data_IF_954179522471
#
_entry.id   IF_954179522471
#
_cell.length_a   1.000
_cell.length_b   1.000
_cell.length_c   1.000
_cell.angle_alpha   90.00
_cell.angle_beta   90.00
_cell.angle_gamma   90.00
#
_symmetry.space_group_name_H-M   'P 1'
#
loop_
_entity.id
_entity.type
_entity.pdbx_description
1 polymer ?
#
# COMPACT_ATOMS: atom_id res chain seq x y z
N UNK A 1 -3.96 20.99 12.48
CA UNK A 1 -3.25 20.96 13.71
C UNK A 1 -2.87 19.21 14.42
N UNK A 2 -2.29 19.63 15.54
CA UNK A 2 -2.18 18.52 15.99
C UNK A 2 -3.37 16.75 15.84
N UNK A 3 -4.74 17.55 16.57
CA UNK A 3 -5.66 16.62 16.84
C UNK A 3 -6.25 15.80 15.10
N UNK A 4 -6.13 16.81 14.34
CA UNK A 4 -6.31 16.63 12.55
C UNK A 4 -5.46 15.36 12.02
N UNK A 5 -3.88 15.67 12.35
CA UNK A 5 -2.94 14.86 12.08
C UNK A 5 -3.49 13.42 12.99
N UNK A 6 -3.40 13.45 14.17
CA UNK A 6 -4.20 12.03 14.92
C UNK A 6 -5.58 11.53 14.21
N UNK A 7 -6.24 12.29 14.05
CA UNK A 7 -7.62 12.00 13.89
C UNK A 7 -7.25 11.09 12.05
N UNK A 8 -6.31 11.93 11.32
CA UNK A 8 -6.27 11.58 9.93
C UNK A 8 -5.69 10.00 9.86
N UNK A 9 -4.63 10.11 11.03
CA UNK A 9 -3.55 8.95 11.16
C UNK A 9 -4.18 7.20 11.61
N UNK A 10 -5.55 7.82 12.63
CA UNK A 10 -6.37 6.90 12.96
C UNK A 10 -7.19 6.26 11.68
N UNK A 11 -8.17 7.50 11.21
CA UNK A 11 -8.80 7.07 10.24
C UNK A 11 -8.43 6.02 8.53
N UNK A 12 -6.90 6.66 8.45
CA UNK A 12 -6.37 6.05 7.62
C UNK A 12 -5.56 4.93 7.76
N UNK A 13 -5.50 4.49 8.76
CA UNK A 13 -4.73 3.29 9.37
C UNK A 13 -5.79 2.15 9.23
N UNK A 14 -7.02 2.68 9.79
CA UNK A 14 -7.93 1.82 9.37
C UNK A 14 -8.04 1.60 8.15
N UNK A 15 -8.70 2.24 7.23
CA UNK A 15 -8.76 2.27 5.75
C UNK A 15 -7.56 1.61 5.08
N UNK A 16 -6.29 1.83 5.68
CA UNK A 16 -5.46 1.31 4.90
C UNK A 16 -5.69 -0.42 5.45
N UNK A 17 -5.43 -1.11 6.86
CA UNK A 17 -5.34 -2.54 6.81
C UNK A 17 -6.60 -2.95 5.95
N UNK A 18 -8.15 -2.38 5.95
CA UNK A 18 -9.35 -2.66 5.66
C UNK A 18 -8.91 -3.30 3.88
N UNK A 19 -8.10 -1.96 3.24
CA UNK A 19 -8.09 -1.92 2.08
C UNK A 19 -6.98 -2.78 1.11
N UNK A 20 -6.06 -3.19 2.11
CA UNK A 20 -4.84 -3.80 1.99
C UNK A 20 -5.36 -5.38 1.87
N UNK A 21 -5.72 -5.56 3.43
CA UNK A 21 -6.32 -7.02 3.69
C UNK A 21 -7.28 -7.13 2.57
N UNK A 22 -8.18 -6.75 1.82
CA UNK A 22 -9.10 -6.47 0.88
C UNK A 22 -8.09 -7.30 -0.66
N UNK A 23 -7.31 -6.44 -0.62
CA UNK A 23 -6.74 -6.65 -2.12
C UNK A 23 -5.34 -8.12 -1.90
N UNK A 24 -4.97 -8.42 -0.54
CA UNK A 24 -3.85 -9.32 -0.37
C UNK A 24 -4.78 -10.63 -0.54
N UNK A 25 -6.16 -10.60 -0.17
CA UNK A 25 -7.20 -11.86 0.07
C UNK A 25 -7.19 -12.27 -1.40
N UNK A 26 -7.67 -11.26 -2.39
CA UNK A 26 -7.08 -12.01 -3.89
C UNK A 26 -6.10 -12.73 -4.32
N UNK A 27 -4.83 -12.18 -3.31
CA UNK A 27 -3.91 -13.37 -3.65
C UNK A 27 -3.54 -14.63 -2.54
N UNK A 28 -4.24 -14.63 -1.60
CA UNK A 28 -3.94 -15.58 -0.27
C UNK A 28 -3.40 -17.22 -1.16
N UNK A 29 -4.61 -17.64 -2.18
CA UNK A 29 -4.24 -18.41 -2.10
C UNK A 29 -3.36 -18.68 -3.48
N UNK A 30 -2.54 -17.69 -3.57
CA UNK A 30 -1.90 -17.46 -4.87
C UNK A 30 0.00 -17.87 -4.58
N UNK A 31 0.44 -18.76 -5.88
CA UNK A 31 2.09 -19.12 -4.91
C UNK A 31 3.00 -18.09 -5.11
N UNK A 32 3.81 -17.12 -4.07
CA UNK A 32 4.70 -16.38 -4.18
C UNK A 32 6.16 -16.79 -4.28
N UNK A 33 6.37 -16.40 -5.51
CA UNK A 33 7.94 -16.87 -5.85
C UNK A 33 8.59 -15.39 -5.70
N UNK A 34 9.87 -15.72 -4.85
CA UNK A 34 10.94 -14.40 -4.50
C UNK A 34 11.98 -14.69 -5.72
N UNK A 35 12.17 -13.99 -5.96
CA UNK A 35 13.41 -13.83 -7.81
C UNK A 35 14.50 -13.17 -7.06
N UNK A 36 14.36 -12.18 -6.66
CA UNK A 36 15.89 -11.70 -6.19
C UNK A 36 15.21 -10.49 -5.16
N UNK A 37 16.21 -10.45 -4.33
CA UNK A 37 16.74 -9.27 -3.16
C UNK A 37 17.92 -8.39 -3.32
N UNK A 38 17.65 -6.93 -3.76
CA UNK A 38 19.20 -6.14 -3.60
C UNK A 38 18.38 -4.96 -3.06
N UNK A 39 19.73 -4.63 -2.09
CA UNK A 39 20.74 -3.93 -1.39
C UNK A 39 20.78 -2.60 -2.09
N UNK A 40 19.84 -1.21 -1.93
CA UNK A 40 19.76 0.10 -2.95
C UNK A 40 21.10 0.44 -1.72
N UNK A 41 20.93 0.46 -0.61
CA UNK A 41 21.32 1.20 0.10
C UNK A 41 21.42 0.74 1.14
N UNK A 42 22.42 1.60 2.66
CA UNK A 42 22.07 1.05 3.92
C UNK A 42 20.75 0.97 4.02
N UNK A 43 19.97 1.83 3.90
CA UNK A 43 18.28 2.05 4.74
C UNK A 43 17.32 1.43 3.62
N UNK A 44 17.83 1.04 2.39
CA UNK A 44 17.00 0.34 1.00
C UNK A 44 16.88 -0.86 0.70
N UNK A 45 16.16 -1.76 0.88
CA UNK A 45 15.80 -3.15 -0.19
C UNK A 45 15.09 -2.77 -1.16
N UNK A 46 15.45 -3.50 -2.03
CA UNK A 46 13.79 -4.06 -3.26
C UNK A 46 13.68 -5.74 -2.94
N UNK A 47 12.72 -6.13 -2.70
CA UNK A 47 12.48 -7.46 -3.18
C UNK A 47 11.73 -8.20 -4.16
N UNK A 48 12.01 -8.19 -5.73
CA UNK A 48 11.05 -8.66 -6.46
C UNK A 48 10.81 -10.37 -6.19
N UNK A 49 9.71 -10.51 -6.46
CA UNK A 49 8.75 -11.39 -6.42
C UNK A 49 7.60 -11.72 -7.77
N UNK A 50 7.49 -12.89 -7.89
CA UNK A 50 6.36 -13.16 -9.24
C UNK A 50 5.10 -13.94 -8.18
N UNK A 51 4.04 -13.66 -8.69
CA UNK A 51 2.45 -13.91 -8.11
C UNK A 51 2.11 -14.64 -9.23
N UNK A 52 1.59 -16.20 -9.12
CA UNK A 52 0.89 -16.53 -10.41
C UNK A 52 -0.71 -16.46 -9.74
N UNK A 53 -1.52 -15.64 -10.39
CA UNK A 53 -2.87 -15.06 -10.78
C UNK A 53 -3.66 -16.75 -11.41
N UNK A 54 -4.00 -17.30 -10.31
CA UNK A 54 -5.06 -19.12 -10.67
C UNK A 54 -6.32 -18.27 -11.43
N UNK A 55 -6.69 -17.05 -11.45
CA UNK A 55 -8.19 -16.67 -11.57
C UNK A 55 -7.76 -16.19 -13.43
N UNK A 56 -6.78 -15.46 -13.70
CA UNK A 56 -6.26 -15.07 -14.98
C UNK A 56 -5.32 -15.75 -15.80
N UNK A 57 -4.46 -16.97 -15.35
CA UNK A 57 -3.61 -18.25 -15.70
C UNK A 57 -2.24 -16.77 -15.87
N UNK A 58 -2.06 -15.85 -15.53
CA UNK A 58 -0.84 -14.92 -15.40
C UNK A 58 -0.20 -14.75 -14.26
N UNK A 59 1.56 -14.87 -14.99
CA UNK A 59 2.76 -14.29 -13.66
C UNK A 59 2.65 -12.47 -13.53
N UNK A 60 2.24 -12.21 -11.65
CA UNK A 60 2.07 -10.74 -11.61
C UNK A 60 3.59 -10.75 -10.68
N UNK A 61 4.06 -9.69 -12.04
CA UNK A 61 5.49 -9.04 -11.13
C UNK A 61 5.38 -8.07 -10.02
N UNK A 62 5.82 -8.33 -8.44
CA UNK A 62 5.32 -7.31 -7.31
C UNK A 62 7.36 -7.15 -6.97
N UNK A 63 7.24 -6.20 -7.03
CA UNK A 63 8.18 -5.52 -5.81
C UNK A 63 8.06 -4.74 -4.50
N UNK A 64 8.98 -5.28 -3.60
CA UNK A 64 8.77 -4.85 -2.58
C UNK A 64 9.46 -3.95 -1.87
N UNK A 65 9.05 -2.59 -1.98
CA UNK A 65 10.06 -1.73 -1.18
C UNK A 65 10.28 -1.76 0.33
N UNK A 66 11.43 -1.96 0.97
CA UNK A 66 11.98 -2.43 2.31
C UNK A 66 12.64 -1.45 2.70
N UNK A 67 12.16 -0.88 3.91
CA UNK A 67 13.02 0.38 4.51
C UNK A 67 13.56 -0.38 5.85
N UNK A 68 15.04 -0.05 6.38
CA UNK A 68 15.21 -0.61 7.47
C UNK A 68 15.49 0.77 8.63
N UNK A 69 14.80 0.32 9.70
CA UNK A 69 14.77 1.35 10.89
C UNK A 69 15.13 0.32 12.06
N UNK A 70 16.18 0.78 12.87
CA UNK A 70 16.25 0.22 14.08
C UNK A 70 16.64 -1.27 14.20
N UNK A 71 17.31 -2.11 13.52
CA UNK A 71 17.05 -3.15 12.64
C UNK A 71 16.02 -3.71 12.57
N UNK A 72 14.87 -3.14 12.16
CA UNK A 72 13.80 -3.72 11.38
C UNK A 72 13.84 -3.66 9.93
N UNK A 73 13.01 -4.65 9.49
CA UNK A 73 12.52 -4.53 8.14
C UNK A 73 11.07 -4.24 8.03
N UNK A 74 11.10 -3.13 7.60
CA UNK A 74 9.15 -2.37 7.15
C UNK A 74 8.92 -2.09 6.01
N UNK A 75 8.21 -3.14 5.39
CA UNK A 75 7.57 -2.81 3.85
C UNK A 75 6.94 -1.13 3.67
N UNK A 76 7.69 -0.46 2.94
CA UNK A 76 6.90 0.98 2.46
C UNK A 76 6.19 1.10 1.65
N UNK A 77 6.25 0.24 0.83
CA UNK A 77 5.70 0.39 -1.09
C UNK A 77 5.58 -1.05 -1.39
N UNK A 78 4.83 -1.31 -2.75
CA UNK A 78 4.33 -2.38 -3.08
C UNK A 78 3.85 -1.52 -4.80
N UNK A 79 5.08 -2.41 -5.69
CA UNK A 79 5.14 -1.80 -6.94
C UNK A 79 4.52 -3.20 -7.57
N UNK A 80 3.10 -3.01 -8.14
CA UNK A 80 2.37 -4.06 -8.74
C UNK A 80 2.98 -3.56 -10.34
N UNK A 81 3.25 -4.67 -11.22
CA UNK A 81 3.46 -4.32 -12.54
C UNK A 81 4.22 -3.06 -13.09
N UNK A 82 5.01 -2.53 -12.05
CA UNK A 82 5.39 -0.77 -11.94
C UNK A 82 4.82 0.17 -11.58
N UNK A 83 3.17 -0.31 -11.68
CA UNK A 83 2.54 0.52 -10.25
C UNK A 83 2.54 0.26 -9.13
N UNK A 84 3.08 1.75 -8.08
CA UNK A 84 3.23 2.07 -6.87
C UNK A 84 2.21 1.98 -6.23
N UNK A 85 2.01 1.34 -5.36
CA UNK A 85 0.73 1.64 -4.45
C UNK A 85 0.49 2.91 -3.60
N UNK A 86 1.56 3.15 -3.24
CA UNK A 86 1.98 4.48 -2.24
C UNK A 86 1.62 5.62 -3.03
N UNK A 87 2.23 5.70 -4.54
CA UNK A 87 2.07 6.75 -5.53
C UNK A 87 0.99 6.68 -5.37
N UNK A 88 0.15 6.16 -5.68
CA UNK A 88 -1.43 5.96 -6.53
C UNK A 88 -2.49 6.62 -5.24
N UNK A 89 -2.17 5.86 -4.04
CA UNK A 89 -3.07 6.29 -3.21
C UNK A 89 -2.93 8.06 -2.80
N UNK A 90 -1.33 8.27 -2.93
CA UNK A 90 -0.95 9.78 -2.72
C UNK A 90 -2.00 10.54 -4.12
N UNK A 91 -1.94 10.26 -4.80
CA UNK A 91 -2.46 11.04 -6.32
C UNK A 91 -4.32 10.67 -5.94
N UNK A 92 -4.41 10.25 -5.36
CA UNK A 92 -6.03 9.97 -5.15
C UNK A 92 -6.37 10.88 -4.26
N UNK A 93 -5.31 10.89 -2.57
CA UNK A 93 -5.79 12.01 -2.21
C UNK A 93 -5.77 13.49 -2.45
N UNK A 94 -4.27 13.27 -3.29
CA UNK A 94 -4.43 15.22 -4.13
C UNK A 94 -5.68 15.43 -4.57
N UNK A 95 -6.04 14.22 -5.41
CA UNK A 95 -6.98 15.09 -6.39
C UNK A 95 -8.17 15.29 -5.37
N UNK A 96 -8.74 14.75 -4.28
CA UNK A 96 -9.74 15.26 -3.14
C UNK A 96 -9.20 16.18 -2.65
N UNK A 97 -8.03 16.27 -2.24
CA UNK A 97 -7.85 17.81 -1.58
C UNK A 97 -7.85 18.67 -2.66
N UNK A 98 -7.46 18.98 -3.86
CA UNK A 98 -8.08 19.74 -4.22
C UNK A 98 -9.56 20.01 -5.02
N UNK A 99 -10.43 18.96 -4.85
CA UNK A 99 -11.48 19.30 -5.24
C UNK A 99 -12.54 19.79 -3.90
N UNK A 100 -12.17 19.19 -2.75
CA UNK A 100 -12.83 18.84 -1.51
C UNK A 100 -12.11 19.70 -0.30
N UNK A 101 -11.04 19.65 -0.51
CA UNK A 101 -10.13 19.81 0.64
C UNK A 101 -9.89 18.83 1.81
N UNK A 102 -9.09 19.02 2.75
CA UNK A 102 -8.88 18.21 3.82
C UNK A 102 -9.99 17.38 4.20
N UNK A 103 -11.05 18.22 4.70
CA UNK A 103 -11.99 17.25 4.97
C UNK A 103 -12.95 16.87 4.10
N UNK A 104 -12.54 16.77 3.09
CA UNK A 104 -12.64 16.00 2.18
C UNK A 104 -12.31 14.50 1.46
N UNK A 105 -10.77 14.33 2.35
CA UNK A 105 -10.11 13.51 2.63
C UNK A 105 -10.60 12.46 3.55
N UNK A 106 -11.32 13.36 4.95
CA UNK A 106 -11.56 12.96 6.10
C UNK A 106 -12.79 11.94 6.29
N UNK A 107 -13.54 12.68 5.28
CA UNK A 107 -15.11 12.15 5.03
C UNK A 107 -14.58 10.90 4.00
N UNK A 108 -13.91 10.85 3.40
CA UNK A 108 -13.77 9.81 2.38
C UNK A 108 -13.11 8.56 3.26
N UNK A 109 -11.97 8.74 3.28
CA UNK A 109 -11.95 7.89 4.77
C UNK A 109 -13.17 6.80 5.59
N UNK A 110 -13.70 7.79 6.27
CA UNK A 110 -14.82 7.84 6.84
C UNK A 110 -16.09 6.89 6.20
N UNK A 111 -15.72 7.21 5.66
CA UNK A 111 -17.13 6.17 4.76
C UNK A 111 -16.84 4.96 4.09
N UNK A 112 -15.39 4.93 4.15
CA UNK A 112 -14.68 3.62 3.09
C UNK A 112 -14.78 2.79 4.54
N UNK A 113 -13.96 3.15 5.75
CA UNK A 113 -13.91 2.62 7.19
C UNK A 113 -15.52 1.99 7.60
N UNK A 114 -16.72 2.90 7.18
CA UNK A 114 -17.95 2.25 7.49
C UNK A 114 -18.71 1.29 6.92
N UNK A 115 -18.41 1.37 5.29
CA UNK A 115 -18.76 0.66 4.37
C UNK A 115 -18.25 -1.07 4.28
N UNK A 116 -17.00 -0.95 4.95
CA UNK A 116 -16.23 -2.33 4.90
C UNK A 116 -15.64 -2.54 6.04
#
# INVERSE_FOLDING_TARGET
>A
TSSERENFSKLFREYFIKNMSSKLNDFADQDLKVIDSKRINENNIIVSTKIFSKKDAQEIAVEWRIYIKDAKLLARDLVVEGLSLARTQKEEFASIIASKGFSGVISALENFNKSN
#
